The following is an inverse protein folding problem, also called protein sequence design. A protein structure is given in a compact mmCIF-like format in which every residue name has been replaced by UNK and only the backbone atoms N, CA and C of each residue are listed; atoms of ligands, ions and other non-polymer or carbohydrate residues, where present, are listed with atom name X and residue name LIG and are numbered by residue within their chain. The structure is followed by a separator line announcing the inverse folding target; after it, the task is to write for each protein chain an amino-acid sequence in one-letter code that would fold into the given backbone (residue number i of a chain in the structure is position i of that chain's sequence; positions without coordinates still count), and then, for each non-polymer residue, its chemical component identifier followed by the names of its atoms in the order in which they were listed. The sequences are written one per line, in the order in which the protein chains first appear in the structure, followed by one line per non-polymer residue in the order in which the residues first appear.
data_IF_764659592347
#
_entry.id   IF_764659592347
#
_cell.length_a   1.000
_cell.length_b   1.000
_cell.length_c   1.000
_cell.angle_alpha   90.00
_cell.angle_beta   90.00
_cell.angle_gamma   90.00
#
_symmetry.space_group_name_H-M   'P 1'
#
loop_
_entity.id
_entity.type
_entity.pdbx_description
1 polymer ?
#
# COMPACT_ATOMS: atom_id res chain seq x y z
N UNK A 1 -7.32 -1.90 -15.30
CA UNK A 1 -5.97 -2.08 -14.87
C UNK A 1 -5.33 -3.03 -14.96
N UNK A 2 -4.12 -3.69 -15.96
CA UNK A 2 -3.37 -4.87 -16.23
C UNK A 2 -2.34 -4.77 -14.70
N UNK A 3 -1.99 -5.84 -14.62
CA UNK A 3 -1.26 -6.62 -12.93
C UNK A 3 -0.10 -5.86 -13.29
N UNK A 4 0.79 -5.80 -14.64
CA UNK A 4 1.42 -4.86 -14.58
C UNK A 4 1.65 -3.60 -14.73
N UNK A 5 0.85 -3.12 -14.75
CA UNK A 5 0.40 -1.30 -14.67
C UNK A 5 0.66 -1.25 -12.78
N UNK A 6 0.34 -2.06 -12.24
CA UNK A 6 0.46 -1.75 -10.40
C UNK A 6 1.94 -1.78 -10.24
N UNK A 7 2.41 -2.96 -10.56
CA UNK A 7 4.25 -2.79 -10.47
C UNK A 7 4.66 -1.80 -11.18
N UNK A 8 4.63 -1.43 -12.36
CA UNK A 8 4.77 0.01 -12.90
C UNK A 8 5.16 1.15 -12.10
N UNK A 9 3.71 1.27 -12.07
CA UNK A 9 2.93 2.40 -11.30
C UNK A 9 4.06 3.03 -9.46
N UNK A 10 3.81 1.48 -9.05
CA UNK A 10 4.62 1.86 -7.90
C UNK A 10 6.04 1.62 -7.93
N UNK A 11 6.65 0.76 -8.50
CA UNK A 11 7.77 1.03 -9.00
C UNK A 11 8.63 2.84 -9.29
N UNK A 12 7.68 3.54 -10.10
CA UNK A 12 8.33 4.98 -10.59
C UNK A 12 7.64 5.43 -9.35
N UNK A 13 6.69 5.04 -8.29
CA UNK A 13 6.60 6.04 -7.15
C UNK A 13 8.00 5.61 -5.91
N UNK A 14 8.26 4.83 -6.00
CA UNK A 14 9.52 3.82 -5.14
C UNK A 14 10.75 4.68 -5.75
N UNK A 15 11.23 4.91 -7.34
CA UNK A 15 12.33 5.11 -8.08
C UNK A 15 12.35 6.93 -7.57
N UNK A 16 10.95 7.26 -7.96
CA UNK A 16 10.93 8.99 -7.72
C UNK A 16 10.57 9.55 -6.36
N UNK A 17 10.81 8.77 -5.41
CA UNK A 17 10.20 8.89 -4.30
C UNK A 17 10.55 10.52 -3.22
N UNK A 18 9.20 10.88 -3.11
CA UNK A 18 8.86 11.91 -2.35
C UNK A 18 8.22 11.63 -1.38
N UNK A 19 8.89 11.82 0.03
CA UNK A 19 8.42 11.01 1.19
C UNK A 19 7.03 11.72 1.48
N UNK A 20 6.97 12.89 1.97
CA UNK A 20 5.75 13.36 2.09
C UNK A 20 4.41 13.19 1.24
N UNK A 21 4.72 12.88 -0.16
CA UNK A 21 3.87 12.76 -1.01
C UNK A 21 3.38 11.22 -1.51
N UNK A 22 4.19 10.36 -0.92
CA UNK A 22 3.87 8.43 -0.96
C UNK A 22 2.99 8.18 -0.88
N UNK A 23 2.30 8.43 0.24
CA UNK A 23 1.24 7.47 0.68
C UNK A 23 0.01 8.17 -0.36
N UNK A 24 0.15 9.43 -0.91
CA UNK A 24 -0.98 10.14 -1.70
C UNK A 24 -1.05 9.01 -3.14
N UNK A 25 0.18 8.83 -3.38
CA UNK A 25 0.68 8.57 -4.60
C UNK A 25 0.30 7.35 -4.19
N UNK A 26 0.60 5.98 -3.48
CA UNK A 26 0.74 5.16 -3.45
C UNK A 26 -0.84 5.08 -3.20
N UNK A 27 -1.65 5.23 -2.62
CA UNK A 27 -3.09 4.72 -2.14
C UNK A 27 -3.85 5.71 -4.51
N UNK A 28 -3.12 6.60 -4.76
CA UNK A 28 -3.85 6.77 -5.76
C UNK A 28 -3.51 5.68 -7.32
N UNK A 29 -2.90 5.02 -7.00
CA UNK A 29 -2.94 3.80 -7.58
C UNK A 29 -3.76 2.86 -7.48
N UNK A 30 -5.15 2.69 -6.66
CA UNK A 30 -5.58 1.96 -6.58
C UNK A 30 -6.96 2.26 -6.63
N UNK A 31 -7.41 2.14 -8.12
CA UNK A 31 -8.83 2.98 -8.53
C UNK A 31 -10.23 2.56 -7.64
N UNK A 32 -10.13 1.68 -6.56
CA UNK A 32 -11.17 2.11 -5.92
C UNK A 32 -11.29 2.94 -4.13
N UNK A 33 -9.90 3.41 -4.36
CA UNK A 33 -10.08 4.62 -3.54
C UNK A 33 -10.00 5.78 -4.50
N UNK A 34 -11.31 6.48 -4.17
CA UNK A 34 -11.65 7.46 -4.69
C UNK A 34 -10.33 8.93 -4.42
N UNK A 35 -9.96 9.67 -5.53
CA UNK A 35 -9.54 10.84 -5.89
C UNK A 35 -9.84 11.59 -4.97
N UNK A 36 -11.09 11.86 -4.84
CA UNK A 36 -11.65 13.17 -3.60
C UNK A 36 -11.53 12.68 -2.28
N UNK A 37 -11.92 11.49 -1.80
CA UNK A 37 -10.68 10.69 -0.38
C UNK A 37 -9.82 11.34 -0.48
N UNK A 38 -8.70 10.99 -1.23
CA UNK A 38 -7.27 11.48 -1.35
C UNK A 38 -6.65 12.80 -1.18
N UNK A 39 -7.57 13.52 -1.92
CA UNK A 39 -7.44 14.81 -1.97
C UNK A 39 -7.72 14.92 0.07
N UNK A 40 -8.76 14.68 0.35
CA UNK A 40 -9.50 14.78 1.64
C UNK A 40 -8.00 14.74 2.60
N UNK A 41 -7.73 13.42 2.52
CA UNK A 41 -6.44 13.17 3.36
C UNK A 41 -5.57 13.86 3.62
N UNK A 42 -5.09 14.40 2.84
CA UNK A 42 -3.56 14.87 1.87
C UNK A 42 -4.20 16.14 2.76
N UNK A 43 -5.17 16.99 2.73
CA UNK A 43 -5.74 18.17 3.42
C UNK A 43 -6.10 18.16 4.87
N UNK A 44 -5.99 16.71 5.52
CA UNK A 44 -6.08 16.17 6.34
C UNK A 44 -7.92 16.35 6.98
N UNK A 45 -9.25 16.12 5.92
CA UNK A 45 -10.11 17.08 6.47
C UNK A 45 -10.65 15.43 6.82
N UNK A 46 -10.45 14.47 6.37
CA UNK A 46 -10.48 12.93 6.89
C UNK A 46 -9.55 11.98 7.05
N UNK A 47 -8.14 12.57 7.60
CA UNK A 47 -7.45 11.89 8.59
C UNK A 47 -8.08 11.80 9.62
N UNK A 48 -8.11 10.45 10.11
CA UNK A 48 -8.79 10.05 11.77
C UNK A 48 -7.27 10.32 12.79
N UNK A 49 -6.17 10.67 12.44
CA UNK A 49 -4.88 11.23 12.91
C UNK A 49 -4.84 12.05 13.14
N UNK A 50 -4.16 12.70 14.52
CA UNK A 50 -3.77 14.38 14.78
C UNK A 50 -2.07 13.95 15.06
N UNK A 51 -1.58 12.94 14.84
CA UNK A 51 -0.20 12.93 15.30
C UNK A 51 0.62 13.17 13.60
N UNK A 52 1.56 14.09 13.48
CA UNK A 52 2.19 14.10 12.44
C UNK A 52 2.60 12.96 11.89
N UNK A 53 2.99 13.09 10.53
CA UNK A 53 3.38 11.88 9.70
C UNK A 53 2.69 10.37 9.96
N UNK A 54 1.80 10.70 10.38
CA UNK A 54 0.26 9.17 10.70
C UNK A 54 -0.96 9.86 9.66
N UNK A 55 -1.29 8.82 9.04
CA UNK A 55 -2.63 8.89 8.17
C UNK A 55 -3.37 7.95 8.34
N UNK A 56 -4.69 7.95 9.40
CA UNK A 56 -5.37 7.07 9.22
C UNK A 56 -7.12 7.25 8.47
N UNK A 57 -6.88 6.43 7.31
CA UNK A 57 -8.27 6.68 6.53
C UNK A 57 -9.14 5.55 6.94
N UNK A 58 -10.74 5.48 7.28
CA UNK A 58 -11.32 4.35 8.03
C UNK A 58 -11.93 3.53 7.11
N UNK A 59 -11.36 2.28 7.73
CA UNK A 59 -11.42 1.14 7.13
C UNK A 59 -10.56 0.91 6.33
N UNK A 60 -9.65 1.19 5.61
CA UNK A 60 -8.85 1.31 4.73
C UNK A 60 -7.54 1.52 4.96
N UNK A 61 -6.66 2.17 5.89
CA UNK A 61 -5.41 2.34 5.91
C UNK A 61 -5.03 2.95 7.30
N UNK A 62 -4.13 2.31 8.09
CA UNK A 62 -3.16 3.66 9.04
C UNK A 62 -1.92 3.53 9.03
N UNK A 63 -1.35 4.36 8.29
CA UNK A 63 -0.53 4.57 7.97
C UNK A 63 1.03 5.51 8.46
N UNK A 64 2.00 4.92 9.14
CA UNK A 64 3.42 5.86 9.90
C UNK A 64 4.08 5.63 9.56
N UNK A 65 5.00 7.32 8.92
CA UNK A 65 5.80 7.27 9.04
C UNK A 65 7.43 7.44 9.96
N UNK A 66 8.46 7.08 9.98
CA UNK A 66 9.11 6.67 11.08
C UNK A 66 10.59 7.48 10.60
N UNK A 67 11.34 7.88 11.48
CA UNK A 67 12.74 8.02 11.20
C UNK A 67 13.67 6.81 11.64
N UNK A 68 13.59 5.91 12.64
CA UNK A 68 14.15 4.88 13.33
C UNK A 68 13.44 3.60 13.25
N UNK A 69 13.52 2.84 14.11
CA UNK A 69 13.08 1.21 14.51
C UNK A 69 11.71 1.18 13.87
N UNK A 70 11.28 0.92 12.26
CA UNK A 70 10.19 0.16 12.09
C UNK A 70 9.36 -0.75 12.33
N UNK A 71 10.00 -1.94 13.27
CA UNK A 71 9.55 -2.90 13.87
C UNK A 71 9.28 -2.44 15.66
N UNK A 72 9.85 -1.34 16.15
CA UNK A 72 8.95 -0.93 17.69
C UNK A 72 7.97 -0.07 17.00
N UNK A 73 8.40 0.96 15.84
CA UNK A 73 6.99 1.68 15.42
C UNK A 73 5.97 0.99 15.12
N UNK A 74 5.59 -0.11 14.32
CA UNK A 74 4.73 -0.81 13.91
C UNK A 74 4.02 -1.56 14.98
N UNK A 75 4.54 -2.14 16.53
CA UNK A 75 4.21 -2.64 17.23
C UNK A 75 3.74 -1.89 17.91
N UNK A 76 3.98 -0.56 18.45
CA UNK A 76 3.20 0.46 19.22
C UNK A 76 2.33 1.16 18.56
N UNK A 77 2.01 0.78 17.31
CA UNK A 77 0.68 1.23 16.17
C UNK A 77 -0.57 0.88 16.34
N UNK A 78 0.62 -0.84 16.46
CA UNK A 78 -0.57 -2.05 16.59
C UNK A 78 -1.28 -1.75 17.92
N UNK A 79 -0.92 -1.95 18.76
CA UNK A 79 -0.99 -1.70 20.29
C UNK A 79 -1.70 -0.39 20.38
N UNK A 80 -1.81 0.33 19.59
CA UNK A 80 -2.88 1.87 19.49
C UNK A 80 -3.97 1.33 19.28
N UNK A 81 -4.12 0.80 17.90
CA UNK A 81 -4.88 0.75 17.10
C UNK A 81 -6.24 -0.35 17.57
N UNK A 82 -5.42 -1.33 18.72
CA UNK A 82 -6.03 -2.41 19.57
C UNK A 82 -6.56 -1.48 20.76
N UNK A 83 -6.23 -0.56 21.36
CA UNK A 83 -6.60 0.64 22.22
C UNK A 83 -7.58 1.15 22.08
N UNK A 84 -7.88 1.66 20.64
CA UNK A 84 -8.19 2.45 20.13
C UNK A 84 -9.69 2.11 19.74
N UNK A 85 -10.03 0.69 19.38
CA UNK A 85 -10.74 -0.40 19.11
C UNK A 85 -10.80 -0.21 17.79
N UNK A 86 -9.98 0.27 16.82
CA UNK A 86 -10.46 0.67 15.08
C UNK A 86 -9.60 -0.59 14.39
N UNK A 87 -10.67 -0.13 12.90
CA UNK A 87 -10.27 -1.63 12.10
C UNK A 87 -9.83 -1.23 10.77
N UNK A 88 -8.64 -1.19 10.56
CA UNK A 88 -7.95 -0.48 9.17
C UNK A 88 -7.82 -1.79 8.29
N UNK A 89 -8.09 -1.62 6.93
CA UNK A 89 -7.63 -3.04 6.57
C UNK A 89 -6.39 -3.07 6.63
N UNK A 90 -5.59 -2.01 6.19
CA UNK A 90 -3.88 -2.23 6.07
C UNK A 90 -3.53 -1.12 7.42
N UNK A 91 -2.44 -2.02 8.26
CA UNK A 91 -1.67 -1.33 8.89
C UNK A 91 -0.07 -0.82 7.78
N UNK A 92 0.29 0.70 8.05
CA UNK A 92 1.61 0.39 7.50
C UNK A 92 2.41 1.26 7.80
N UNK A 93 4.00 0.99 8.10
CA UNK A 93 4.89 1.51 8.94
C UNK A 93 6.05 1.87 7.85
N UNK A 94 6.61 2.61 7.55
CA UNK A 94 7.89 3.02 7.07
C UNK A 94 9.15 3.98 6.95
N UNK A 95 10.23 3.56 7.51
CA UNK A 95 11.15 4.63 7.23
C UNK A 95 11.92 4.80 5.69
N UNK A 96 11.27 4.09 4.89
CA UNK A 96 11.83 4.70 3.75
C UNK A 96 13.03 3.80 2.97
N UNK A 97 13.65 3.13 4.01
CA UNK A 97 14.76 1.56 3.86
C UNK A 97 13.76 0.32 4.41
N UNK A 98 12.91 0.36 5.23
CA UNK A 98 11.93 -0.92 5.33
C UNK A 98 10.74 -0.50 5.54
N UNK A 99 9.63 -1.27 4.86
CA UNK A 99 9.09 -1.35 5.30
C UNK A 99 8.04 -2.66 6.10
N UNK A 100 7.13 -2.37 6.80
CA UNK A 100 6.41 -3.37 7.56
C UNK A 100 4.80 -3.13 6.98
N UNK A 101 4.12 -3.85 6.84
CA UNK A 101 2.40 -3.68 6.43
C UNK A 101 1.83 -5.20 7.36
N UNK A 102 0.44 -4.88 7.15
CA UNK A 102 -0.09 -5.87 8.22
C UNK A 102 -2.05 -5.99 7.20
N UNK A 103 -2.45 -6.98 6.50
CA UNK A 103 -3.36 -6.83 6.36
C UNK A 103 -4.37 -7.28 7.77
N UNK A 104 -4.91 -6.50 8.20
CA UNK A 104 -5.70 -6.50 9.05
C UNK A 104 -6.98 -7.96 9.21
N UNK A 105 -7.18 -8.34 8.19
CA UNK A 105 -8.75 -9.27 7.35
C UNK A 105 -7.51 -10.77 7.81
N UNK A 106 -6.86 -10.66 6.96
CA UNK A 106 -5.97 -11.67 6.59
C UNK A 106 -4.81 -12.58 7.67
N UNK A 107 -4.12 -11.26 8.46
CA UNK A 107 -3.36 -11.12 9.45
C UNK A 107 -2.10 -11.34 9.11
N UNK A 108 -1.68 -11.53 7.81
CA UNK A 108 -0.56 -12.12 7.08
C UNK A 108 0.16 -10.15 7.50
N UNK A 109 1.93 -10.63 7.72
CA UNK A 109 2.19 -9.39 7.97
C UNK A 109 3.39 -9.60 6.64
N UNK A 110 3.72 -8.12 6.17
CA UNK A 110 4.99 -8.43 4.99
C UNK A 110 6.29 -7.51 6.11
N UNK A 111 7.57 -7.46 6.17
CA UNK A 111 8.31 -7.14 6.30
C UNK A 111 9.47 -7.14 5.14
N UNK A 112 9.64 -6.08 4.62
CA UNK A 112 10.53 -6.18 3.55
C UNK A 112 11.51 -4.71 3.16
N UNK A 113 12.79 -4.87 2.36
CA UNK A 113 13.13 -3.48 1.78
C UNK A 113 11.87 -2.65 1.40
N UNK A 114 12.31 -1.22 1.64
CA UNK A 114 11.21 -0.33 0.76
C UNK A 114 11.20 -0.51 -1.07
N UNK A 115 12.28 -0.95 -1.40
CA UNK A 115 13.04 -0.97 -3.02
C UNK A 115 12.10 -2.40 -3.43
N UNK A 116 11.66 -3.23 -2.88
CA UNK A 116 10.83 -4.58 -2.88
C UNK A 116 9.20 -4.01 -2.64
N UNK A 117 8.69 -3.28 -2.44
CA UNK A 117 7.62 -2.85 -2.60
C UNK A 117 6.88 -3.33 -4.23
N UNK A 118 7.61 -2.56 -4.69
CA UNK A 118 6.55 -2.65 -6.52
C UNK A 118 6.47 -4.04 -6.80
N UNK A 119 7.86 -5.21 -6.15
CA UNK A 119 7.46 -6.70 -6.48
C UNK A 119 6.03 -7.36 -5.40
N UNK A 120 5.88 -6.43 -4.15
CA UNK A 120 4.70 -7.20 -3.64
C UNK A 120 3.46 -6.43 -3.35
N UNK A 121 3.23 -6.08 -4.91
CA UNK A 121 2.23 -5.08 -4.95
C UNK A 121 0.58 -5.57 -4.20
N UNK A 122 0.81 -6.62 -5.35
CA UNK A 122 -0.65 -7.97 -4.71
C UNK A 122 -0.96 -7.97 -3.24
N UNK A 123 -0.43 -7.99 -2.16
CA UNK A 123 -0.75 -7.79 -0.85
C UNK A 123 -1.85 -6.69 -0.76
N UNK A 124 -1.36 -5.69 -1.47
CA UNK A 124 -2.62 -4.01 -1.34
C UNK A 124 -3.47 -4.39 -1.94
N UNK A 125 -3.57 -5.59 -3.12
CA UNK A 125 -4.93 -5.55 -4.06
C UNK A 125 -6.71 -5.40 -3.52
N UNK A 126 -6.55 -6.26 -2.05
CA UNK A 126 -7.16 -6.15 -1.44
C UNK A 126 -8.35 -4.65 -1.77
N UNK A 127 -7.78 -3.93 -1.22
CA UNK A 127 -8.19 -2.50 -1.75
C UNK A 127 -9.23 -2.29 -3.52
N UNK A 128 -8.78 -3.12 -4.23
CA UNK A 128 -9.43 -3.11 -5.26
C UNK A 128 -10.88 -4.60 -5.42
N UNK A 129 -10.67 -5.22 -3.93
CA UNK A 129 -11.64 -6.00 -3.94
C UNK A 129 -11.07 -7.52 -4.32
N UNK A 130 -9.62 -7.55 -5.12
CA UNK A 130 -9.17 -9.00 -5.13
C UNK A 130 -8.30 -9.28 -3.78
N UNK A 131 -8.66 -10.42 -3.23
CA UNK A 131 -7.88 -11.29 -2.36
C UNK A 131 -6.66 -11.51 -2.75
N UNK A 132 -5.50 -11.45 -2.01
CA UNK A 132 -4.33 -12.33 -2.53
C UNK A 132 -4.06 -13.89 -2.51
N UNK A 133 -5.14 -14.55 -2.01
CA UNK A 133 -5.31 -16.06 -1.95
C UNK A 133 -5.92 -16.15 -3.58
N UNK A 134 -7.10 -15.41 -4.08
CA UNK A 134 -8.12 -15.46 -5.31
C UNK A 134 -6.34 -15.23 -6.47
N UNK A 135 -5.70 -14.07 -6.19
CA UNK A 135 -4.95 -13.87 -6.92
C UNK A 135 -3.43 -14.74 -7.28
N UNK A 136 -3.29 -15.08 -6.59
CA UNK A 136 -2.60 -16.62 -6.53
C UNK A 136 -2.55 -17.76 -7.44
N UNK A 137 -4.62 -17.97 -7.23
CA UNK A 137 -5.11 -19.16 -7.81
C UNK A 137 -4.96 -18.56 -9.21
N UNK A 138 -4.83 -17.45 -9.48
CA UNK A 138 -4.73 -17.13 -11.29
C UNK A 138 -3.65 -17.33 -11.95
N UNK A 139 -2.59 -18.32 -11.28
CA UNK A 139 -1.49 -18.20 -11.81
C UNK A 139 -0.72 -16.91 -12.53
N UNK A 140 -0.70 -15.92 -11.73
CA UNK A 140 -0.21 -14.76 -11.86
C UNK A 140 0.92 -14.23 -12.83
N UNK A 141 2.34 -14.95 -12.60
CA UNK A 141 3.39 -15.36 -14.14
C UNK A 141 2.86 -15.35 -15.05
N UNK A 142 2.02 -16.14 -15.32
CA UNK A 142 1.58 -16.52 -16.57
C UNK A 142 0.40 -15.51 -16.81
N UNK A 143 -0.01 -14.61 -16.12
CA UNK A 143 -1.03 -13.87 -16.76
C UNK A 143 0.36 -12.32 -16.60
N UNK A 144 0.75 -12.36 -16.15
CA UNK A 144 1.82 -11.07 -16.21
C UNK A 144 3.20 -11.62 -17.76
N UNK A 145 3.38 -12.49 -17.36
CA UNK A 145 3.98 -12.84 -18.87
C UNK A 145 3.09 -12.56 -20.36
N UNK A 146 2.26 -13.15 -20.16
CA UNK A 146 0.91 -12.37 -21.21
C UNK A 146 0.55 -11.02 -21.55
N UNK A 147 0.22 -10.47 -20.31
CA UNK A 147 0.31 -8.86 -20.14
C UNK A 147 1.96 -8.41 -20.97
N UNK A 148 2.64 -8.53 -20.36
CA UNK A 148 3.90 -8.07 -20.75
C UNK A 148 3.99 -8.11 -22.52
N UNK A 149 3.51 -9.90 -23.03
CA UNK A 149 4.01 -10.16 -24.59
C UNK A 149 2.61 -8.73 -25.60
N UNK A 150 1.71 -9.04 -24.56
CA UNK A 150 0.41 -7.96 -25.72
C UNK A 150 1.05 -6.40 -25.42
N UNK A 151 1.53 -6.08 -24.77
CA UNK A 151 2.14 -4.56 -24.39
C UNK A 151 2.77 -4.62 -25.54
N UNK A 152 4.16 -5.64 -25.39
CA UNK A 152 5.20 -5.47 -26.72
C UNK A 152 4.67 -5.30 -28.13
N UNK A 153 3.63 -5.99 -28.45
CA UNK A 153 3.24 -6.62 -29.65
C UNK A 153 2.15 -4.84 -30.02
N UNK A 154 1.71 -4.28 -28.92
CA UNK A 154 0.60 -3.49 -29.82
C UNK A 154 1.53 -1.71 -29.56
N UNK A 155 3.09 -1.98 -29.96
CA UNK A 155 3.74 -0.85 -30.20
C UNK A 155 4.50 -1.05 -31.13
N UNK A 156 3.60 -1.70 -32.25
CA UNK A 156 4.60 -2.11 -33.25
C UNK A 156 3.45 -1.84 -34.73
#
# INVERSE_FOLDING_TARGET
MAITEYEDKIRNIVENLDKEEFIFEFLSVYSKIAKSTITKLRKGTNNLSKVPGEYHLKNKLYFKQVSGDTLQAFTDLVSKISQQNVNPRYIMVTDFKNLIARDTKTQETIDIDFKKLPRNFEFFLAWNGIEKADFERENPADLKAAERFAKLYDIL
#
